data_IF_925180882780
#
_entry.id   IF_925180882780
#
_cell.length_a   1.000
_cell.length_b   1.000
_cell.length_c   1.000
_cell.angle_alpha   90.00
_cell.angle_beta   90.00
_cell.angle_gamma   90.00
#
_symmetry.space_group_name_H-M   'P 1'
#
loop_
_entity.id
_entity.type
_entity.pdbx_description
1 polymer ?
#
# COMPACT_ATOMS: atom_id res chain seq x y z
N UNK A 1 -8.84 -16.50 -73.75
CA UNK A 1 -9.28 -16.26 -72.95
C UNK A 1 -8.30 -15.66 -71.70
N UNK A 2 -8.30 -14.93 -70.67
CA UNK A 2 -7.49 -14.20 -69.95
C UNK A 2 -8.14 -13.97 -69.05
N UNK A 3 -7.53 -14.84 -68.10
CA UNK A 3 -8.22 -14.43 -66.33
C UNK A 3 -6.91 -13.36 -65.67
N UNK A 4 -6.91 -12.24 -65.29
CA UNK A 4 -6.09 -11.83 -64.72
C UNK A 4 -6.31 -11.72 -62.81
N UNK A 5 -5.87 -12.63 -62.01
CA UNK A 5 -5.79 -12.46 -60.87
C UNK A 5 -5.93 -11.13 -60.30
N UNK A 6 -6.33 -10.79 -59.45
CA UNK A 6 -6.28 -9.51 -58.62
C UNK A 6 -5.83 -10.02 -57.14
N UNK A 7 -4.80 -9.48 -57.02
CA UNK A 7 -3.94 -9.87 -55.50
C UNK A 7 -4.58 -8.26 -54.52
N UNK A 8 -5.38 -8.33 -53.90
CA UNK A 8 -5.73 -7.83 -52.49
C UNK A 8 -4.57 -7.47 -51.12
N UNK A 9 -3.96 -6.82 -51.49
CA UNK A 9 -2.96 -6.52 -50.58
C UNK A 9 -3.67 -5.73 -49.63
N UNK A 10 -3.63 -6.75 -48.11
CA UNK A 10 -4.32 -6.15 -46.84
C UNK A 10 -3.31 -5.24 -46.26
N UNK A 11 -3.74 -3.97 -45.77
CA UNK A 11 -2.72 -2.99 -45.28
C UNK A 11 -3.44 -3.59 -43.44
N UNK A 12 -2.33 -3.97 -43.10
CA UNK A 12 -2.60 -4.44 -41.23
C UNK A 12 -2.40 -2.53 -40.81
N UNK A 13 -3.17 -2.20 -40.40
CA UNK A 13 -3.49 -0.81 -39.16
C UNK A 13 -2.54 -1.27 -37.66
N UNK A 14 -1.81 -0.98 -37.90
CA UNK A 14 -1.14 -0.58 -36.47
C UNK A 14 -1.58 0.17 -35.23
N UNK A 15 -2.48 -0.24 -34.82
CA UNK A 15 -3.16 0.77 -33.53
C UNK A 15 -1.61 0.94 -32.55
N UNK A 16 -0.75 1.66 -32.82
CA UNK A 16 0.37 2.29 -31.65
C UNK A 16 -0.82 2.41 -30.41
N UNK A 17 -0.86 1.52 -29.44
CA UNK A 17 -1.02 1.55 -28.16
C UNK A 17 -0.13 2.37 -26.97
N UNK A 18 -0.91 3.88 -27.21
CA UNK A 18 0.53 5.05 -26.31
C UNK A 18 0.06 4.78 -24.30
N UNK A 19 1.30 3.56 -24.43
CA UNK A 19 1.23 3.95 -22.92
C UNK A 19 1.46 4.59 -22.33
N UNK A 20 0.30 5.10 -21.44
CA UNK A 20 0.26 6.17 -20.52
C UNK A 20 1.21 6.44 -19.16
N UNK A 21 2.56 6.70 -19.48
CA UNK A 21 3.00 6.80 -18.25
C UNK A 21 2.31 7.39 -17.38
N UNK A 22 1.81 6.50 -16.27
CA UNK A 22 2.10 7.09 -14.98
C UNK A 22 2.68 7.88 -14.12
N UNK A 23 2.87 8.98 -14.63
CA UNK A 23 3.81 10.19 -13.77
C UNK A 23 2.69 9.93 -12.03
N UNK A 24 3.35 9.36 -11.41
CA UNK A 24 2.57 8.95 -9.99
C UNK A 24 1.89 10.70 -9.34
N UNK A 25 0.62 10.13 -8.97
CA UNK A 25 0.01 11.64 -8.70
C UNK A 25 0.43 12.07 -7.56
N UNK A 26 1.52 13.48 -7.93
CA UNK A 26 2.20 14.10 -7.07
C UNK A 26 3.62 13.83 -6.82
N UNK A 27 4.24 12.28 -7.09
CA UNK A 27 5.05 11.77 -6.25
C UNK A 27 5.13 12.05 -4.81
N UNK A 28 3.52 11.98 -4.19
CA UNK A 28 3.58 11.91 -2.71
C UNK A 28 3.44 10.33 -2.05
N UNK A 29 2.86 9.94 -1.46
CA UNK A 29 2.63 8.53 -0.95
C UNK A 29 2.11 9.22 0.58
N UNK A 30 0.81 8.00 1.12
CA UNK A 30 0.50 8.08 2.60
C UNK A 30 1.37 7.43 3.32
N UNK A 31 1.37 8.33 4.77
CA UNK A 31 2.10 7.40 5.69
C UNK A 31 1.33 7.97 7.02
N UNK A 32 1.42 6.74 8.47
CA UNK A 32 0.76 6.48 8.87
C UNK A 32 1.87 6.56 10.17
N UNK A 33 1.37 6.41 11.53
CA UNK A 33 2.22 6.52 12.35
C UNK A 33 1.41 5.49 13.65
N UNK A 34 2.31 5.02 14.64
CA UNK A 34 1.96 4.38 15.79
C UNK A 34 1.21 5.78 16.77
N UNK A 35 -0.25 5.66 17.60
CA UNK A 35 -0.82 6.71 18.64
C UNK A 35 -0.86 5.58 20.05
N UNK A 36 -0.66 4.81 20.37
CA UNK A 36 -0.70 4.35 21.68
C UNK A 36 -0.20 2.73 21.22
N UNK A 37 0.04 2.28 22.57
CA UNK A 37 0.58 0.89 22.44
C UNK A 37 -0.02 0.38 24.34
N UNK A 38 -0.69 -0.97 24.17
CA UNK A 38 -1.12 -1.38 25.75
C UNK A 38 -1.52 -2.94 25.36
N UNK A 39 -0.71 -3.35 26.34
CA UNK A 39 -0.78 -5.09 26.27
C UNK A 39 -0.76 -6.06 25.18
N UNK A 40 0.55 -5.81 24.23
CA UNK A 40 0.87 -5.90 23.11
C UNK A 40 0.32 -5.61 21.96
N UNK A 41 -0.70 -4.77 21.93
CA UNK A 41 -1.59 -4.38 21.12
C UNK A 41 -1.45 -2.82 20.34
N UNK A 42 -0.89 -2.23 18.97
CA UNK A 42 -0.62 -1.11 18.69
C UNK A 42 -1.86 -0.64 17.76
N UNK A 43 -2.28 0.87 18.37
CA UNK A 43 -3.20 1.10 17.64
C UNK A 43 -1.93 2.39 16.42
N UNK A 44 -2.84 2.02 15.38
CA UNK A 44 -1.88 2.48 14.54
C UNK A 44 -2.95 3.24 13.38
N UNK A 45 -2.45 4.58 12.77
CA UNK A 45 -3.25 5.46 11.80
C UNK A 45 -2.54 6.34 11.20
N UNK A 46 -3.71 7.55 10.95
CA UNK A 46 -3.59 8.49 10.25
C UNK A 46 -4.08 9.37 11.64
N UNK A 47 -3.23 9.97 12.44
CA UNK A 47 -3.40 11.05 13.62
C UNK A 47 -2.70 12.13 13.22
N UNK A 48 -2.53 12.97 14.01
CA UNK A 48 -2.41 14.53 14.06
C UNK A 48 -0.64 14.79 14.14
N UNK A 49 -0.31 14.99 13.06
CA UNK A 49 -0.77 16.02 11.87
C UNK A 49 -1.53 14.92 11.04
N UNK A 50 -2.51 15.66 10.43
CA UNK A 50 -3.25 14.29 9.67
C UNK A 50 -2.38 14.07 8.53
N UNK A 51 -3.00 12.70 7.79
CA UNK A 51 -2.11 12.58 6.65
C UNK A 51 -3.23 12.47 5.78
N UNK A 52 -2.46 12.69 4.31
CA UNK A 52 -3.94 12.86 3.10
C UNK A 52 -4.14 11.26 2.60
N UNK A 53 -4.94 10.22 3.26
CA UNK A 53 -5.16 9.28 2.21
C UNK A 53 -5.61 9.47 0.65
N UNK A 54 -6.21 10.37 0.32
CA UNK A 54 -6.48 10.70 -1.00
C UNK A 54 -5.29 10.59 -2.14
N UNK A 55 -4.75 11.89 -1.76
CA UNK A 55 -3.62 11.81 -2.39
C UNK A 55 -2.29 11.78 -2.16
N UNK A 56 -1.70 11.77 -0.63
CA UNK A 56 -0.51 11.19 -0.07
C UNK A 56 0.18 12.59 0.26
N UNK A 57 0.70 12.83 1.42
CA UNK A 57 1.22 14.01 1.82
C UNK A 57 2.93 13.91 2.05
N UNK A 58 3.42 12.52 1.97
CA UNK A 58 4.95 12.45 2.18
C UNK A 58 5.18 12.39 0.58
N UNK A 59 6.60 12.41 0.40
CA UNK A 59 6.90 12.57 -0.89
C UNK A 59 7.98 11.41 -0.78
N UNK A 60 7.58 10.57 -1.83
CA UNK A 60 8.06 9.33 -2.26
C UNK A 60 9.64 8.73 -2.29
N UNK A 61 10.32 9.75 -2.49
CA UNK A 61 11.73 9.76 -2.26
C UNK A 61 12.73 10.01 -0.83
N UNK A 62 11.50 10.05 0.62
CA UNK A 62 11.85 9.94 1.79
C UNK A 62 11.64 8.57 1.96
N UNK A 63 12.65 8.23 3.02
CA UNK A 63 13.23 6.87 3.80
C UNK A 63 12.73 6.61 4.84
N UNK A 64 11.77 5.97 4.50
CA UNK A 64 10.66 5.31 5.82
C UNK A 64 10.10 4.07 5.57
N UNK A 65 9.86 3.22 7.29
CA UNK A 65 9.58 1.45 7.01
C UNK A 65 8.20 1.84 6.23
N UNK A 66 7.96 0.17 5.60
CA UNK A 66 7.08 -0.41 5.69
C UNK A 66 6.37 -1.00 6.78
N UNK A 67 4.87 -0.13 6.68
CA UNK A 67 3.76 -1.62 7.67
C UNK A 67 3.81 -2.26 6.89
N UNK A 68 4.47 -3.64 7.46
CA UNK A 68 3.87 -5.22 7.44
C UNK A 68 2.90 -5.57 8.39
N UNK A 69 1.79 -6.12 7.13
CA UNK A 69 0.89 -7.09 8.42
C UNK A 69 0.65 -8.14 7.79
N UNK A 70 0.89 -9.17 8.35
CA UNK A 70 0.38 -10.73 8.54
C UNK A 70 -1.20 -10.85 9.03
N UNK A 71 -2.17 -11.05 8.18
CA UNK A 71 -3.51 -11.30 9.16
C UNK A 71 -3.69 -12.96 9.21
N UNK A 72 -3.33 -13.85 9.98
CA UNK A 72 -3.78 -14.89 10.51
C UNK A 72 -4.81 -15.23 10.91
N UNK A 73 -6.29 -14.08 10.93
CA UNK A 73 -6.97 -14.56 12.18
C UNK A 73 -6.99 -14.50 13.47
N UNK A 74 -6.37 -13.83 14.22
CA UNK A 74 -6.28 -13.45 15.65
C UNK A 74 -7.15 -12.98 15.91
N UNK A 75 -7.70 -13.10 17.58
CA UNK A 75 -8.91 -12.74 18.11
C UNK A 75 -8.45 -11.43 18.57
N UNK A 76 -9.29 -10.12 18.69
CA UNK A 76 -9.03 -9.31 19.41
C UNK A 76 -9.22 -9.27 20.63
N UNK A 77 -8.01 -8.88 21.55
CA UNK A 77 -8.13 -8.88 22.64
C UNK A 77 -8.44 -7.68 23.28
N UNK A 78 -8.80 -6.52 22.71
CA UNK A 78 -9.55 -4.89 22.48
C UNK A 78 -10.22 -5.12 22.37
N UNK A 79 -11.14 -3.98 23.02
CA UNK A 79 -12.57 -3.36 22.18
C UNK A 79 -12.39 -3.18 21.04
N UNK A 80 -13.42 -3.25 19.98
CA UNK A 80 -13.75 -2.55 18.70
C UNK A 80 -14.38 -1.63 17.93
N UNK A 81 -14.29 -0.69 17.88
CA UNK A 81 -15.52 0.16 16.75
C UNK A 81 -14.89 0.87 15.25
N UNK A 82 -15.54 1.40 15.00
CA UNK A 82 -15.59 1.84 13.48
C UNK A 82 -13.80 3.00 13.32
N UNK A 83 -13.55 3.16 14.54
CA UNK A 83 -12.72 3.70 14.39
C UNK A 83 -11.04 3.08 15.27
N UNK A 84 -11.06 2.00 15.94
CA UNK A 84 -10.62 1.51 16.47
C UNK A 84 -10.69 -0.28 16.11
N UNK A 85 -10.82 -0.47 14.16
CA UNK A 85 -10.93 -1.96 14.23
C UNK A 85 -10.02 -2.74 14.62
N UNK A 86 -10.30 -3.74 14.44
CA UNK A 86 -9.07 -4.63 14.39
C UNK A 86 -8.89 -5.74 13.23
N UNK A 87 -7.38 -5.77 12.65
CA UNK A 87 -6.99 -5.84 11.69
C UNK A 87 -6.43 -7.45 11.65
N UNK A 88 -7.06 -8.31 12.48
CA UNK A 88 -6.65 -9.83 12.85
C UNK A 88 -5.78 -10.61 12.54
N UNK A 89 -4.08 -9.77 12.96
CA UNK A 89 -2.82 -10.05 12.67
C UNK A 89 -2.00 -9.61 13.48
N UNK A 90 -0.83 -9.49 12.96
CA UNK A 90 0.34 -8.88 13.78
C UNK A 90 1.03 -8.11 12.45
N UNK A 91 1.69 -6.89 13.28
CA UNK A 91 2.31 -5.76 12.26
C UNK A 91 3.76 -5.90 12.45
N UNK A 92 4.77 -5.33 11.81
CA UNK A 92 5.85 -4.94 11.72
C UNK A 92 6.75 -3.97 11.15
N UNK A 93 6.86 -3.19 11.36
CA UNK A 93 8.22 -2.24 10.44
C UNK A 93 9.42 -2.88 9.74
N UNK A 94 9.15 -2.94 8.29
CA UNK A 94 10.12 -3.03 7.49
C UNK A 94 11.76 -2.20 7.68
N UNK A 95 13.46 -2.72 7.30
CA UNK A 95 14.02 -1.01 7.17
C UNK A 95 12.95 -0.25 6.45
N UNK A 96 14.23 0.82 6.45
CA UNK A 96 13.63 2.13 6.05
C UNK A 96 14.10 1.99 4.26
N UNK A 97 13.04 2.48 3.29
CA UNK A 97 13.26 2.32 1.70
C UNK A 97 12.36 3.52 1.40
N UNK A 98 12.72 3.86 0.33
CA UNK A 98 11.74 4.95 -0.74
C UNK A 98 10.76 4.01 -1.08
N UNK A 99 9.47 5.36 -1.24
CA UNK A 99 8.04 4.45 -1.59
C UNK A 99 8.05 4.32 -2.68
N UNK A 100 8.93 5.16 -3.38
CA UNK A 100 9.30 5.11 -5.45
C UNK A 100 10.49 4.38 -6.00
N UNK A 101 10.43 2.97 -4.68
CA UNK A 101 11.52 2.19 -5.33
C UNK A 101 10.90 0.76 -5.77
N UNK A 102 9.45 0.62 -5.41
CA UNK A 102 8.45 -0.45 -5.93
C UNK A 102 7.44 0.20 -6.91
N UNK A 103 7.50 -0.60 -7.79
CA UNK A 103 6.46 -0.15 -9.27
C UNK A 103 4.90 -0.61 -9.07
N UNK A 104 4.83 -1.44 -7.80
CA UNK A 104 3.65 -1.98 -7.82
C UNK A 104 3.22 -2.63 -6.14
N UNK A 105 2.04 -2.45 -6.14
CA UNK A 105 1.64 -2.91 -4.95
C UNK A 105 2.28 -4.25 -4.30
N UNK A 106 2.16 -5.49 -5.33
CA UNK A 106 2.87 -6.64 -5.79
C UNK A 106 3.80 -6.98 -5.39
N UNK A 107 5.10 -5.45 -5.18
CA UNK A 107 6.39 -5.33 -5.48
C UNK A 107 6.49 -5.23 -3.49
N UNK A 108 6.08 -4.29 -3.23
CA UNK A 108 5.73 -3.51 -1.54
C UNK A 108 5.39 -4.79 -0.73
N UNK A 109 4.59 -5.51 -1.18
CA UNK A 109 4.24 -6.77 -0.73
C UNK A 109 5.10 -7.86 -0.61
N UNK A 110 5.56 -8.23 -2.10
CA UNK A 110 6.67 -8.83 -2.05
C UNK A 110 7.87 -8.30 -0.98
N UNK A 111 8.46 -7.42 -0.85
CA UNK A 111 9.24 -6.62 0.21
C UNK A 111 8.98 -6.87 1.65
N UNK A 112 7.72 -7.08 2.67
CA UNK A 112 7.28 -7.30 3.49
C UNK A 112 7.08 -9.05 3.40
N UNK A 113 7.02 -9.38 2.53
CA UNK A 113 7.30 -11.09 2.76
C UNK A 113 8.44 -11.37 2.46
N UNK A 114 9.24 -10.64 2.15
CA UNK A 114 11.09 -10.95 2.50
C UNK A 114 11.53 -10.96 3.74
N UNK A 115 10.94 -9.51 4.49
CA UNK A 115 11.44 -9.07 5.56
C UNK A 115 11.20 -9.94 6.63
N UNK A 116 9.72 -10.89 6.71
CA UNK A 116 8.88 -10.72 7.61
C UNK A 116 8.49 -12.31 7.21
N UNK A 117 8.68 -13.31 6.30
CA UNK A 117 8.01 -14.13 5.91
C UNK A 117 6.73 -14.00 5.06
N UNK A 118 6.39 -15.67 4.88
CA UNK A 118 5.24 -15.72 4.37
C UNK A 118 3.93 -15.16 5.15
N UNK A 119 2.61 -14.78 4.42
CA UNK A 119 1.69 -14.15 4.59
C UNK A 119 1.66 -12.94 4.88
N UNK A 120 2.68 -11.80 5.20
CA UNK A 120 2.91 -10.44 5.04
C UNK A 120 2.45 -9.90 3.70
N UNK A 121 2.16 -8.89 3.94
CA UNK A 121 2.07 -7.59 2.64
C UNK A 121 2.20 -6.40 3.38
N UNK A 122 1.87 -5.54 2.66
CA UNK A 122 1.80 -3.85 3.30
C UNK A 122 0.43 -3.65 3.84
N UNK A 123 0.07 -2.77 4.90
CA UNK A 123 -0.57 -2.86 5.66
C UNK A 123 -1.63 -1.54 4.60
N UNK A 124 -2.96 -1.77 5.02
CA UNK A 124 -4.09 -0.95 4.02
C UNK A 124 -4.75 -0.19 4.89
N UNK A 125 -5.68 1.16 4.35
CA UNK A 125 -6.21 1.92 5.35
C UNK A 125 -7.75 1.30 5.86
N UNK A 126 -8.05 0.25 5.56
CA UNK A 126 -9.33 -0.59 5.48
C UNK A 126 -9.32 -1.51 6.43
N UNK A 127 -7.41 -2.37 6.76
CA UNK A 127 -7.64 -3.72 7.25
C UNK A 127 -8.38 -3.76 8.62
N UNK A 128 -8.87 -2.51 9.32
CA UNK A 128 -9.44 -2.88 10.27
C UNK A 128 -10.84 -2.74 10.29
N UNK A 129 -11.22 -2.89 9.29
CA UNK A 129 -12.53 -2.21 8.86
C UNK A 129 -13.31 -1.21 8.73
N UNK A 130 -13.06 -0.01 8.53
CA UNK A 130 -13.00 0.98 8.68
C UNK A 130 -12.23 2.25 9.32
N UNK A 131 -12.79 3.46 9.90
CA UNK A 131 -12.23 4.60 9.92
C UNK A 131 -10.79 5.17 9.50
N UNK A 132 -10.02 5.66 10.18
CA UNK A 132 -8.49 6.35 9.63
C UNK A 132 -7.63 5.79 10.70
N UNK A 133 -7.61 4.66 11.23
CA UNK A 133 -7.18 4.04 11.96
C UNK A 133 -7.38 2.63 12.40
N UNK A 134 -6.28 1.61 13.05
CA UNK A 134 -6.83 0.54 13.53
C UNK A 134 -5.99 -0.50 14.39
N UNK A 135 -6.31 -1.15 15.06
CA UNK A 135 -5.09 -1.78 16.35
C UNK A 135 -5.12 -3.54 15.65
N UNK A 136 -3.68 -3.63 15.99
CA UNK A 136 -3.59 -5.16 15.81
C UNK A 136 -2.24 -5.16 16.69
N UNK A 137 -1.69 -6.87 16.80
CA UNK A 137 -1.02 -7.27 17.53
C UNK A 137 0.74 -6.82 17.16
N UNK A 138 1.72 -6.50 17.92
CA UNK A 138 2.44 -5.30 17.16
C UNK A 138 3.43 -4.55 18.76
N UNK A 139 4.86 -4.75 18.32
CA UNK A 139 5.34 -3.43 19.43
C UNK A 139 6.31 -2.97 18.38
N UNK A 140 5.30 -1.81 17.34
CA UNK A 140 6.30 -1.34 16.67
C UNK A 140 7.12 -0.03 17.01
N UNK A 141 7.92 0.81 16.72
CA UNK A 141 8.80 1.77 17.09
C UNK A 141 7.64 3.09 16.94
N UNK A 142 7.36 3.99 17.93
CA UNK A 142 6.59 5.01 17.83
C UNK A 142 7.12 6.32 17.17
N UNK A 143 8.49 6.47 17.29
CA UNK A 143 9.30 8.09 16.69
C UNK A 143 8.84 7.98 15.40
N UNK A 144 8.65 6.96 14.53
CA UNK A 144 8.99 7.41 13.04
C UNK A 144 7.23 7.09 12.30
N UNK A 145 7.01 8.19 11.48
CA UNK A 145 6.02 7.50 10.21
C UNK A 145 6.65 6.23 9.45
N UNK A 146 5.22 5.62 8.64
CA UNK A 146 5.65 4.41 7.92
C UNK A 146 4.76 4.36 6.48
N UNK A 147 5.21 3.97 5.45
CA UNK A 147 4.35 3.76 4.23
C UNK A 147 3.35 2.43 4.72
N UNK A 148 2.16 2.93 4.08
CA UNK A 148 1.10 2.13 4.31
C UNK A 148 0.12 2.33 2.24
N UNK A 149 -0.65 1.58 2.28
CA UNK A 149 -1.42 1.79 1.27
C UNK A 149 -2.90 2.11 1.08
N UNK A 150 -3.76 2.99 0.70
CA UNK A 150 -4.93 3.02 0.20
C UNK A 150 -5.01 2.32 -1.42
N UNK A 151 -6.33 1.36 -1.12
CA UNK A 151 -6.57 0.82 -2.48
C UNK A 151 -7.81 1.50 -2.89
N UNK A 152 -7.82 1.76 -4.42
CA UNK A 152 -8.57 2.57 -4.93
C UNK A 152 -8.13 3.97 -4.81
N UNK A 153 -7.42 4.57 -3.94
CA UNK A 153 -6.75 6.04 -4.22
C UNK A 153 -5.17 5.91 -4.85
N UNK A 154 -5.22 7.14 -5.52
CA UNK A 154 -3.60 7.33 -6.16
C UNK A 154 -2.51 7.88 -5.19
N UNK A 155 -2.89 7.48 -3.29
CA UNK A 155 -2.18 7.80 -2.65
C UNK A 155 -1.02 7.10 -2.23
N UNK A 156 -0.90 6.06 -2.83
CA UNK A 156 0.33 4.97 -2.80
C UNK A 156 1.57 5.35 -3.63
N UNK A 157 3.02 5.44 -3.20
CA UNK A 157 4.38 5.94 -4.20
C UNK A 157 4.51 4.59 -5.48
N UNK A 158 3.23 3.51 -5.59
CA UNK A 158 3.98 2.71 -6.04
C UNK A 158 2.74 2.33 -7.24
N UNK A 159 2.25 3.35 -7.76
CA UNK A 159 0.64 3.74 -8.88
C UNK A 159 0.82 4.12 -10.11
#
# INVERSE_FOLDING_TARGET
>A
MNVRAVCIAATALTLALSAFSAAAAGGKGVTWRKASHANGVDRIGCFNPECDAYQGETVCSARLPVLCLKQDGSPSPVPTDFYNGWAKGNIALSRAVRGDSFKSRAEADAFCRAEFGQGYRVGEHHDGGGGWGWQAYGNIDDTTRFWVTVDGQPSSCWN
#
